data_IF_608124466510
#
_entry.id   IF_608124466510
#
_cell.length_a   1.000
_cell.length_b   1.000
_cell.length_c   1.000
_cell.angle_alpha   90.00
_cell.angle_beta   90.00
_cell.angle_gamma   90.00
#
_symmetry.space_group_name_H-M   'P 1'
#
loop_
_entity.id
_entity.type
_entity.pdbx_description
1 polymer ?
#
# COMPACT_ATOMS: atom_id res chain seq x y z
N UNK A 1 19.12 15.16 -18.08
CA UNK A 1 18.39 14.58 -17.29
C UNK A 1 17.09 14.30 -17.64
N UNK A 2 16.44 15.57 -18.57
CA UNK A 2 15.10 14.96 -19.30
C UNK A 2 15.02 13.84 -20.23
N UNK A 3 16.06 13.72 -21.06
CA UNK A 3 15.58 12.17 -21.97
C UNK A 3 16.11 11.07 -21.35
N UNK A 4 16.77 11.11 -20.21
CA UNK A 4 16.93 9.82 -19.31
C UNK A 4 15.76 9.56 -18.86
N UNK A 5 15.12 10.44 -18.23
CA UNK A 5 13.84 10.56 -17.67
C UNK A 5 12.71 9.85 -18.67
N UNK A 6 12.71 10.36 -19.82
CA UNK A 6 11.97 10.15 -21.10
C UNK A 6 12.00 8.60 -21.47
N UNK A 7 13.77 8.29 -21.73
CA UNK A 7 13.58 6.67 -21.89
C UNK A 7 13.21 6.00 -21.07
N UNK A 8 13.13 6.36 -19.58
CA UNK A 8 13.08 5.51 -18.18
C UNK A 8 11.69 5.21 -18.72
N UNK A 9 10.73 6.24 -18.40
CA UNK A 9 9.15 6.32 -18.90
C UNK A 9 8.77 5.72 -19.83
N UNK A 10 9.69 5.66 -21.13
CA UNK A 10 9.37 4.50 -22.51
C UNK A 10 9.75 3.30 -21.87
N UNK A 11 10.75 3.12 -21.23
CA UNK A 11 10.98 1.61 -20.80
C UNK A 11 10.16 0.82 -19.80
N UNK A 12 9.94 1.40 -19.05
CA UNK A 12 8.78 1.09 -17.97
C UNK A 12 7.47 1.01 -18.75
N UNK A 13 7.17 1.69 -19.75
CA UNK A 13 6.00 1.61 -20.42
C UNK A 13 6.15 0.29 -21.24
N UNK A 14 7.10 -0.78 -21.01
CA UNK A 14 6.61 -2.16 -21.86
C UNK A 14 6.55 -2.87 -21.00
N UNK A 15 6.80 -2.51 -19.38
CA UNK A 15 6.81 -3.47 -17.85
C UNK A 15 5.13 -3.46 -17.71
N UNK A 16 4.73 -1.96 -17.72
CA UNK A 16 3.27 -2.29 -17.24
C UNK A 16 2.68 -1.25 -17.97
N UNK A 17 1.38 -1.05 -18.06
CA UNK A 17 0.46 0.07 -18.93
C UNK A 17 1.33 1.84 -19.25
N UNK A 18 1.31 2.13 -19.95
CA UNK A 18 2.27 3.14 -20.18
C UNK A 18 1.55 4.20 -19.52
N UNK A 19 0.48 4.07 -19.87
CA UNK A 19 -0.84 4.59 -18.99
C UNK A 19 -0.74 4.85 -17.41
N UNK A 20 -0.44 3.78 -16.75
CA UNK A 20 -0.20 3.93 -15.46
C UNK A 20 1.24 4.81 -15.20
N UNK A 21 2.24 4.12 -15.62
CA UNK A 21 3.64 4.67 -15.02
C UNK A 21 3.56 6.37 -15.24
N UNK A 22 3.05 7.06 -16.53
CA UNK A 22 2.73 8.29 -16.49
C UNK A 22 1.61 9.35 -15.37
N UNK A 23 1.30 8.55 -14.94
CA UNK A 23 0.17 8.35 -14.10
C UNK A 23 0.87 8.89 -13.07
N UNK A 24 1.25 7.90 -12.06
CA UNK A 24 2.11 7.55 -11.19
C UNK A 24 3.54 8.65 -11.08
N UNK A 25 3.92 9.01 -12.27
CA UNK A 25 5.55 9.69 -12.30
C UNK A 25 4.70 11.13 -11.94
N UNK A 26 3.25 11.37 -12.85
CA UNK A 26 2.90 12.79 -12.97
C UNK A 26 2.37 13.28 -11.64
N UNK A 27 1.30 12.01 -10.94
CA UNK A 27 1.33 12.09 -9.27
C UNK A 27 2.38 12.66 -8.51
N UNK A 28 3.15 11.72 -8.83
CA UNK A 28 4.85 11.71 -7.63
C UNK A 28 5.58 13.61 -8.09
N UNK A 29 5.63 13.58 -9.50
CA UNK A 29 6.57 15.03 -9.83
C UNK A 29 5.67 15.87 -9.25
N UNK A 30 4.04 16.01 -8.92
CA UNK A 30 3.48 17.29 -8.58
C UNK A 30 3.05 16.94 -6.91
N UNK A 31 3.97 15.94 -6.17
CA UNK A 31 4.11 15.73 -4.97
C UNK A 31 5.44 16.55 -4.19
N UNK A 32 5.48 17.35 -2.75
CA UNK A 32 6.55 17.62 -2.34
C UNK A 32 7.56 15.99 -2.35
N UNK A 33 8.62 16.60 -2.80
CA UNK A 33 9.79 15.45 -2.47
C UNK A 33 10.02 14.63 -1.33
N UNK A 34 10.34 15.23 -0.42
CA UNK A 34 10.06 14.90 0.97
C UNK A 34 9.30 13.87 1.56
N UNK A 35 7.65 13.77 0.53
CA UNK A 35 6.78 13.29 1.01
C UNK A 35 6.48 12.24 -0.16
N UNK A 36 7.51 12.16 -1.09
CA UNK A 36 7.26 10.51 -1.69
C UNK A 36 7.41 9.57 -1.16
N UNK A 37 8.36 8.63 0.19
CA UNK A 37 8.37 7.84 -0.01
C UNK A 37 9.23 7.62 1.48
N UNK A 38 8.99 6.68 2.51
CA UNK A 38 9.66 6.40 3.91
C UNK A 38 9.66 4.71 3.33
N UNK A 39 11.38 4.67 3.65
CA UNK A 39 11.90 3.30 3.19
C UNK A 39 12.70 2.78 4.63
N UNK A 40 11.91 1.96 5.66
CA UNK A 40 12.17 0.99 6.41
C UNK A 40 13.06 -0.25 5.96
N UNK A 41 14.80 -0.42 6.66
CA UNK A 41 14.99 -1.47 6.35
C UNK A 41 15.94 -1.78 6.91
N UNK A 42 15.45 -3.54 7.71
CA UNK A 42 15.59 -4.47 8.22
C UNK A 42 17.76 -4.99 8.16
N UNK A 43 17.64 -5.23 9.20
CA UNK A 43 19.44 -5.09 9.47
C UNK A 43 19.72 -5.99 8.58
N UNK A 44 18.83 -7.20 8.82
CA UNK A 44 19.01 -8.50 7.41
C UNK A 44 19.15 -8.13 6.37
N UNK A 45 18.69 -7.39 6.24
CA UNK A 45 18.47 -6.72 4.45
C UNK A 45 19.79 -5.99 4.34
N UNK A 46 20.47 -5.48 5.03
CA UNK A 46 21.74 -4.85 4.73
C UNK A 46 22.71 -5.75 4.70
N UNK A 47 22.67 -7.10 5.63
CA UNK A 47 23.53 -7.74 5.50
C UNK A 47 23.60 -8.95 4.04
N UNK A 48 22.51 -9.25 4.01
CA UNK A 48 22.12 -10.23 2.75
C UNK A 48 21.46 -9.77 1.68
N UNK A 49 20.76 -8.65 1.37
CA UNK A 49 20.34 -8.30 -0.15
C UNK A 49 20.64 -6.42 -0.38
N UNK A 50 21.73 -6.20 0.17
CA UNK A 50 22.88 -5.19 -0.21
C UNK A 50 22.74 -4.22 -1.71
N UNK A 51 22.91 -5.05 -2.46
CA UNK A 51 22.93 -5.31 -3.50
C UNK A 51 21.74 -4.70 -4.23
N UNK A 52 20.78 -5.51 -4.03
CA UNK A 52 19.28 -5.43 -4.77
C UNK A 52 18.89 -4.37 -4.26
N UNK A 53 18.66 -3.64 -3.14
CA UNK A 53 18.77 -2.96 -2.35
C UNK A 53 19.01 -1.51 -3.00
N UNK A 54 20.64 -1.50 -3.13
CA UNK A 54 21.26 -0.32 -3.46
C UNK A 54 20.84 -0.13 -5.04
N UNK A 55 20.41 -1.17 -5.46
CA UNK A 55 19.67 -1.16 -7.75
C UNK A 55 18.79 -0.62 -7.36
N UNK A 56 17.93 -0.94 -6.50
CA UNK A 56 16.26 -0.37 -6.37
C UNK A 56 16.38 1.26 -5.91
N UNK A 57 17.32 1.77 -4.98
CA UNK A 57 16.82 2.80 -4.93
C UNK A 57 17.75 3.40 -5.43
N UNK A 58 18.84 3.14 -6.53
CA UNK A 58 19.74 4.13 -7.33
C UNK A 58 18.59 4.14 -8.16
N UNK A 59 17.78 3.81 -8.89
CA UNK A 59 16.20 3.22 -9.53
C UNK A 59 15.70 4.58 -9.42
N UNK A 60 14.97 4.65 -8.37
CA UNK A 60 14.41 5.28 -7.33
C UNK A 60 14.81 6.82 -8.06
N UNK A 61 15.89 6.88 -7.70
CA UNK A 61 16.34 8.87 -7.57
C UNK A 61 16.86 8.71 -9.14
N UNK A 62 16.97 7.71 -10.12
CA UNK A 62 17.58 8.18 -10.94
C UNK A 62 16.28 8.93 -12.12
N UNK A 63 14.92 8.18 -11.71
CA UNK A 63 13.88 8.51 -12.22
C UNK A 63 13.16 9.71 -11.35
N UNK A 64 13.72 10.02 -10.32
CA UNK A 64 13.62 11.85 -9.95
C UNK A 64 12.83 11.40 -9.05
N UNK A 65 12.89 10.27 -7.86
CA UNK A 65 12.12 10.29 -6.79
C UNK A 65 13.47 9.94 -5.64
N UNK A 66 13.21 10.85 -4.46
CA UNK A 66 13.96 10.54 -3.66
C UNK A 66 13.48 10.11 -2.25
N UNK A 67 13.69 8.70 -2.32
CA UNK A 67 13.15 8.50 -1.01
C UNK A 67 13.74 8.42 0.66
N UNK A 68 13.57 8.50 1.62
CA UNK A 68 13.73 8.54 2.98
C UNK A 68 14.27 7.55 3.34
N UNK A 69 15.19 6.84 3.74
CA UNK A 69 15.61 5.75 4.29
C UNK A 69 16.24 5.77 6.01
N UNK A 70 15.60 4.78 6.33
CA UNK A 70 15.75 4.37 7.79
C UNK A 70 15.72 2.83 8.14
N UNK A 71 17.46 2.80 8.42
CA UNK A 71 17.52 1.26 8.82
C UNK A 71 18.25 1.27 10.06
N UNK A 72 17.79 -0.55 10.47
CA UNK A 72 18.23 -1.09 11.61
C UNK A 72 19.74 -1.88 10.87
N UNK A 73 19.97 -2.19 12.31
CA UNK A 73 21.04 -2.83 12.30
C UNK A 73 21.83 -4.67 13.22
N UNK A 74 20.14 -5.06 13.28
CA UNK A 74 20.10 -6.04 14.23
C UNK A 74 21.01 -7.11 14.32
N UNK A 75 21.00 -7.70 13.33
CA UNK A 75 22.27 -8.78 12.94
C UNK A 75 23.70 -8.60 13.13
N UNK A 76 23.97 -7.33 12.54
CA UNK A 76 25.46 -6.94 12.89
C UNK A 76 25.51 -6.61 14.32
N UNK A 77 24.73 -5.89 14.63
CA UNK A 77 25.19 -5.34 16.59
C UNK A 77 25.28 -6.92 17.06
N UNK A 78 24.16 -8.34 16.34
CA UNK A 78 24.45 -8.94 17.60
C UNK A 78 25.71 -10.29 17.27
N UNK A 79 26.65 -10.25 16.43
CA UNK A 79 27.38 -10.53 16.17
C UNK A 79 28.53 -9.76 16.87
N UNK A 80 28.97 -8.37 16.39
CA UNK A 80 29.50 -7.37 16.87
C UNK A 80 29.41 -7.68 18.44
N UNK A 81 28.01 -7.52 19.08
CA UNK A 81 28.23 -7.93 20.74
C UNK A 81 28.99 -9.20 21.17
N UNK A 82 28.62 -10.30 20.08
CA UNK A 82 29.47 -11.66 20.71
C UNK A 82 31.24 -11.77 20.27
N UNK A 83 31.55 -10.87 19.64
CA UNK A 83 32.92 -10.82 19.08
C UNK A 83 33.95 -10.19 20.63
N UNK A 84 32.55 -9.13 20.88
CA UNK A 84 33.25 -8.47 22.13
C UNK A 84 32.97 -9.16 23.65
N UNK A 85 32.39 -10.35 23.22
CA UNK A 85 32.19 -10.94 24.49
C UNK A 85 31.23 -10.08 25.50
N UNK A 86 30.26 -9.59 25.11
CA UNK A 86 28.60 -8.94 26.03
C UNK A 86 27.84 -9.87 25.23
N UNK A 87 27.10 -10.60 26.48
CA UNK A 87 25.63 -11.49 26.61
C UNK A 87 24.62 -10.35 26.03
N UNK A 88 24.08 -10.89 24.90
CA UNK A 88 22.51 -10.05 24.43
C UNK A 88 21.47 -10.38 25.41
N UNK A 89 20.84 -9.36 26.27
CA UNK A 89 20.11 -9.08 27.40
C UNK A 89 18.65 -8.26 26.97
N UNK A 90 17.54 -8.98 26.60
CA UNK A 90 16.50 -8.63 26.22
C UNK A 90 15.04 -8.63 27.17
N UNK A 91 14.47 -6.89 27.64
CA UNK A 91 13.28 -7.39 28.08
C UNK A 91 12.22 -7.03 26.88
N UNK A 92 10.82 -7.37 27.15
CA UNK A 92 9.75 -7.59 25.94
C UNK A 92 10.33 -6.86 24.57
N UNK A 93 11.23 -7.85 24.57
CA UNK A 93 11.58 -7.79 22.85
C UNK A 93 12.53 -6.55 22.51
N UNK A 94 12.54 -5.67 23.95
CA UNK A 94 13.47 -4.77 23.78
C UNK A 94 14.82 -5.43 24.05
N UNK A 95 16.04 -4.44 23.23
CA UNK A 95 17.48 -5.06 23.94
C UNK A 95 18.09 -3.99 24.54
N UNK A 96 18.62 -4.29 26.89
CA UNK A 96 18.61 -3.46 27.43
C UNK A 96 20.12 -3.28 27.34
N UNK A 97 20.60 -1.56 27.21
CA UNK A 97 21.35 -1.48 26.20
C UNK A 97 21.72 -0.28 28.04
N UNK A 98 23.09 -0.90 28.24
CA UNK A 98 23.87 -0.33 28.74
C UNK A 98 25.26 0.57 28.19
N UNK A 99 26.30 1.32 29.05
CA UNK A 99 27.10 1.85 28.44
C UNK A 99 27.81 1.37 27.61
N UNK A 100 28.35 0.01 28.41
CA UNK A 100 29.50 -0.79 26.98
C UNK A 100 28.58 -1.25 25.85
N UNK A 101 27.11 -1.37 26.28
CA UNK A 101 26.83 -1.79 24.83
C UNK A 101 26.08 -0.97 23.79
N UNK A 102 25.92 0.23 23.99
CA UNK A 102 25.81 1.09 23.84
C UNK A 102 26.51 1.78 22.92
N UNK A 103 28.15 1.23 23.55
CA UNK A 103 28.92 1.90 22.83
C UNK A 103 28.99 1.11 21.47
N UNK A 104 29.01 -0.27 21.69
CA UNK A 104 28.62 -1.06 20.39
C UNK A 104 27.69 -0.52 19.27
N UNK A 105 26.56 -0.91 19.86
CA UNK A 105 25.89 -0.08 19.39
C UNK A 105 25.80 1.06 18.20
N UNK A 106 26.07 1.98 18.97
CA UNK A 106 26.97 3.59 18.01
C UNK A 106 27.65 3.11 16.96
N UNK A 107 28.88 2.21 17.41
CA UNK A 107 29.36 2.33 16.17
C UNK A 107 28.82 1.30 15.12
N UNK A 108 28.77 0.06 15.42
CA UNK A 108 27.68 -0.49 14.57
C UNK A 108 26.65 -0.19 13.54
N UNK A 109 25.61 0.96 14.31
CA UNK A 109 25.22 1.23 13.44
C UNK A 109 25.40 2.79 12.38
N UNK A 110 26.62 3.57 12.65
CA UNK A 110 27.03 4.43 12.10
C UNK A 110 28.24 3.49 10.94
N UNK A 111 28.46 2.42 11.17
CA UNK A 111 29.27 1.27 9.63
C UNK A 111 28.64 1.37 8.85
N UNK A 112 27.24 0.44 9.38
CA UNK A 112 25.89 -0.10 8.32
C UNK A 112 25.32 1.67 7.80
N UNK A 113 25.32 2.34 8.13
CA UNK A 113 24.97 3.84 7.74
C UNK A 113 25.66 4.36 6.47
N UNK A 114 27.03 4.09 7.23
CA UNK A 114 28.32 4.90 5.54
C UNK A 114 28.65 3.47 4.82
N UNK A 115 28.17 2.42 5.08
CA UNK A 115 28.35 1.57 3.98
C UNK A 115 27.36 1.26 2.47
N UNK A 116 26.17 1.92 3.38
CA UNK A 116 24.66 2.10 2.51
C UNK A 116 24.85 2.93 1.85
N UNK A 117 25.61 4.07 2.41
CA UNK A 117 25.53 5.11 1.62
C UNK A 117 26.93 5.50 0.54
N UNK A 118 27.89 4.29 0.70
CA UNK A 118 29.16 4.54 -0.08
C UNK A 118 28.99 3.25 -1.18
N UNK A 119 28.18 2.34 -0.76
CA UNK A 119 27.29 1.63 -2.54
C UNK A 119 26.21 2.34 -3.06
N UNK A 120 25.54 3.14 -2.28
CA UNK A 120 24.70 3.92 -3.23
C UNK A 120 25.18 4.79 -4.42
N UNK A 121 26.50 5.92 -3.48
CA UNK A 121 27.49 6.29 -4.53
C UNK A 121 28.38 6.11 -5.21
N UNK A 122 28.89 4.64 -4.92
CA UNK A 122 29.11 3.95 -6.00
C UNK A 122 28.31 3.42 -7.19
N UNK A 123 27.16 3.33 -7.40
CA UNK A 123 26.21 3.20 -8.18
C UNK A 123 25.77 4.96 -8.71
N UNK A 124 26.89 5.94 -8.25
CA UNK A 124 26.68 7.30 -9.29
C UNK A 124 25.19 7.73 -8.76
N UNK A 125 24.71 7.70 -7.69
CA UNK A 125 23.17 8.24 -6.76
C UNK A 125 24.19 8.95 -5.45
N UNK A 126 23.31 10.34 -5.22
CA UNK A 126 23.36 11.11 -4.17
C UNK A 126 22.69 10.27 -3.48
N UNK A 127 23.51 10.02 -2.04
CA UNK A 127 23.18 9.35 -1.12
C UNK A 127 23.93 10.50 0.34
N UNK A 128 23.01 10.79 1.56
CA UNK A 128 24.07 11.35 2.48
C UNK A 128 23.20 10.48 3.51
N UNK A 129 24.49 10.70 4.42
CA UNK A 129 24.51 9.79 5.69
C UNK A 129 24.05 11.08 6.56
N UNK A 130 22.92 10.41 7.39
CA UNK A 130 22.42 11.14 9.06
C UNK A 130 22.18 10.29 9.99
N UNK A 131 22.86 10.11 10.74
CA UNK A 131 23.72 9.50 11.33
C UNK A 131 23.03 9.99 12.91
N UNK A 132 22.48 11.07 13.37
CA UNK A 132 21.82 11.76 14.71
C UNK A 132 21.52 13.39 14.25
N UNK A 133 20.86 13.60 15.10
CA UNK A 133 20.21 15.05 14.95
C UNK A 133 18.41 14.78 14.41
N UNK A 134 18.23 13.88 14.11
CA UNK A 134 17.04 13.69 14.24
C UNK A 134 15.95 13.06 14.69
N UNK A 135 16.23 12.13 15.63
CA UNK A 135 15.53 11.56 16.96
C UNK A 135 15.58 12.56 18.23
N UNK A 136 14.24 12.94 18.46
CA UNK A 136 15.02 13.06 19.86
C UNK A 136 13.84 12.32 20.76
N UNK A 137 14.34 11.62 21.89
CA UNK A 137 14.00 10.83 22.61
C UNK A 137 14.16 11.09 24.60
N UNK A 138 12.94 10.51 25.38
CA UNK A 138 13.35 10.62 26.41
C UNK A 138 13.67 8.98 26.98
N UNK A 139 14.85 8.97 27.87
CA UNK A 139 14.37 7.29 28.48
C UNK A 139 13.05 6.75 28.50
N UNK A 140 13.04 5.25 27.79
CA UNK A 140 11.72 4.86 28.26
C UNK A 140 11.35 4.08 29.11
N UNK A 141 12.34 3.30 30.10
CA UNK A 141 12.75 2.90 31.41
C UNK A 141 13.80 2.93 31.63
N UNK A 142 14.70 3.72 32.34
CA UNK A 142 16.01 3.63 32.70
C UNK A 142 16.28 2.41 33.83
N UNK A 143 15.25 2.28 34.68
CA UNK A 143 15.40 1.16 36.02
C UNK A 143 15.63 -0.27 34.68
N UNK A 144 14.93 -0.60 33.92
CA UNK A 144 14.44 -1.92 33.05
C UNK A 144 15.32 -2.14 31.93
N UNK A 145 15.58 -0.98 31.62
CA UNK A 145 16.33 -0.67 29.76
C UNK A 145 17.51 -0.11 29.72
N UNK A 146 18.02 0.80 30.41
CA UNK A 146 19.07 1.85 30.65
C UNK A 146 19.23 2.46 29.58
N UNK A 147 19.88 2.57 28.48
CA UNK A 147 20.24 3.42 27.93
C UNK A 147 19.27 3.88 26.74
N UNK A 148 17.95 3.36 26.45
CA UNK A 148 17.16 2.79 25.81
C UNK A 148 16.20 3.86 26.01
N UNK A 149 15.82 4.78 24.47
CA UNK A 149 15.13 5.83 24.12
C UNK A 149 13.53 5.67 23.82
N UNK A 150 12.45 6.69 24.06
CA UNK A 150 11.61 6.21 23.41
C UNK A 150 11.53 7.85 22.73
N UNK A 151 11.24 7.40 20.89
CA UNK A 151 11.19 9.12 20.45
C UNK A 151 10.11 9.99 20.94
N UNK A 152 10.11 11.50 21.64
CA UNK A 152 9.29 12.30 21.13
C UNK A 152 8.98 13.12 20.15
N UNK A 153 10.15 13.67 19.80
CA UNK A 153 10.13 14.20 18.55
C UNK A 153 10.98 14.31 17.58
N UNK A 154 10.99 14.47 16.27
CA UNK A 154 11.66 14.34 15.17
C UNK A 154 11.86 15.56 14.72
N UNK A 155 13.37 15.93 14.35
CA UNK A 155 13.65 16.86 13.67
C UNK A 155 13.75 16.43 11.91
N UNK A 156 13.37 17.34 11.13
CA UNK A 156 13.03 17.26 9.45
C UNK A 156 14.70 18.00 8.80
N UNK A 157 15.16 18.86 9.15
CA UNK A 157 16.23 19.85 8.77
C UNK A 157 17.06 19.41 8.10
N UNK A 158 17.88 18.38 8.91
CA UNK A 158 18.96 17.48 7.91
C UNK A 158 18.39 16.48 6.85
N UNK A 159 16.86 16.25 7.22
CA UNK A 159 16.44 15.37 5.91
C UNK A 159 16.29 15.91 4.63
N UNK A 160 15.68 17.33 5.50
CA UNK A 160 14.91 18.35 3.96
C UNK A 160 16.40 18.88 3.18
N UNK A 161 17.40 19.04 4.29
CA UNK A 161 18.46 19.64 3.38
C UNK A 161 19.17 19.09 2.18
N UNK A 162 19.38 17.40 2.75
CA UNK A 162 19.39 16.31 2.13
C UNK A 162 18.63 16.33 0.58
N UNK A 163 17.37 16.44 0.57
CA UNK A 163 16.08 16.19 -0.27
C UNK A 163 16.24 17.33 -1.46
N UNK A 164 16.59 18.80 -0.62
CA UNK A 164 16.63 19.72 -1.70
C UNK A 164 17.77 19.69 -2.90
N UNK A 165 19.06 18.68 -2.48
CA UNK A 165 20.41 18.57 -3.21
C UNK A 165 19.72 17.22 -3.89
N UNK A 166 18.83 16.92 -4.24
CA UNK A 166 18.69 15.46 -4.79
C UNK A 166 19.16 13.78 -4.02
N UNK A 167 19.53 14.27 -2.66
CA UNK A 167 19.94 13.29 -2.32
C UNK A 167 19.26 12.18 -0.97
N UNK A 168 19.70 11.04 -1.92
CA UNK A 168 18.60 10.14 -0.46
C UNK A 168 18.83 10.27 1.06
N UNK A 169 18.06 10.73 1.58
CA UNK A 169 18.60 10.40 3.47
C UNK A 169 18.87 9.25 3.99
N UNK A 170 19.67 8.68 4.74
CA UNK A 170 20.21 7.68 4.82
C UNK A 170 20.30 7.85 6.40
N UNK A 171 18.93 7.66 7.17
CA UNK A 171 18.81 7.31 8.78
C UNK A 171 19.12 6.47 9.67
N UNK A 172 20.28 6.66 10.40
CA UNK A 172 20.51 5.22 11.55
C UNK A 172 19.42 5.70 12.68
N UNK A 173 18.70 4.14 12.91
CA UNK A 173 17.92 4.47 13.70
C UNK A 173 18.93 4.80 15.52
N UNK A 174 19.52 6.32 15.49
CA UNK A 174 20.01 6.22 16.72
C UNK A 174 19.12 7.73 17.41
N UNK A 175 18.78 8.04 19.06
CA UNK A 175 18.38 9.08 19.49
C UNK A 175 18.90 9.90 20.19
N UNK A 176 18.60 11.06 20.72
CA UNK A 176 19.50 11.66 21.59
C UNK A 176 18.21 12.46 22.25
N UNK A 177 19.01 12.31 23.60
CA UNK A 177 18.00 13.26 24.80
C UNK A 177 18.30 14.86 24.48
N UNK A 178 17.52 15.72 25.10
CA UNK A 178 17.37 16.85 24.80
C UNK A 178 18.82 17.63 25.57
N UNK A 179 19.27 16.61 26.38
CA UNK A 179 21.14 16.99 26.77
C UNK A 179 21.87 16.60 26.11
N UNK A 180 21.86 15.77 25.05
CA UNK A 180 22.43 15.42 24.21
C UNK A 180 23.40 13.88 24.31
N UNK A 181 22.63 13.46 25.23
CA UNK A 181 22.72 11.46 25.60
C UNK A 181 22.39 11.27 24.45
N UNK A 182 23.41 10.65 24.09
CA UNK A 182 22.69 9.48 22.61
C UNK A 182 22.47 8.11 23.41
N UNK A 183 21.19 7.26 23.14
CA UNK A 183 20.25 6.35 23.20
C UNK A 183 19.68 5.66 22.13
N UNK A 184 19.86 4.23 22.64
CA UNK A 184 19.28 3.87 21.27
C UNK A 184 17.97 3.40 21.62
N UNK A 185 17.64 3.18 20.21
CA UNK A 185 16.32 3.62 20.21
C UNK A 185 15.48 1.89 19.02
N UNK A 186 14.52 1.69 19.18
CA UNK A 186 13.79 0.55 18.20
C UNK A 186 13.45 1.24 17.35
N UNK A 187 14.12 0.44 15.99
CA UNK A 187 14.20 1.37 14.96
C UNK A 187 12.53 1.66 14.41
N UNK A 188 11.59 0.36 14.35
CA UNK A 188 10.23 0.22 13.91
C UNK A 188 9.33 1.31 14.46
N UNK A 189 9.63 1.76 15.82
CA UNK A 189 9.56 2.67 16.27
C UNK A 189 9.67 3.86 16.09
N UNK A 190 11.26 4.14 15.77
CA UNK A 190 11.52 5.28 15.16
C UNK A 190 11.54 5.62 13.50
N UNK A 191 11.09 4.87 13.07
CA UNK A 191 10.19 5.02 11.78
C UNK A 191 8.39 5.62 11.70
N UNK A 192 8.37 4.66 12.99
CA UNK A 192 6.73 5.05 12.96
C UNK A 192 6.69 6.61 13.32
N UNK A 193 7.51 7.38 14.13
CA UNK A 193 7.30 8.70 14.34
C UNK A 193 7.89 9.77 13.33
N UNK A 194 8.90 9.04 12.79
CA UNK A 194 9.39 9.64 11.09
C UNK A 194 7.83 9.68 10.52
N UNK A 195 7.66 8.36 10.21
CA UNK A 195 6.12 8.38 9.30
C UNK A 195 5.00 9.65 9.44
N UNK A 196 5.00 9.95 10.89
CA UNK A 196 4.28 10.40 11.27
C UNK A 196 4.27 11.82 11.59
N UNK A 197 5.58 12.28 11.66
CA UNK A 197 5.81 13.31 11.30
C UNK A 197 5.84 14.24 9.42
N UNK A 198 6.61 13.24 8.69
CA UNK A 198 6.14 13.51 7.34
C UNK A 198 5.22 13.28 6.55
N UNK A 199 3.99 12.19 7.23
CA UNK A 199 3.15 12.22 6.21
C UNK A 199 3.12 12.25 5.15
N UNK A 200 4.15 10.27 4.69
CA UNK A 200 4.58 10.50 3.26
C UNK A 200 3.80 9.28 2.16
N UNK A 201 3.51 9.54 1.22
CA UNK A 201 2.33 8.81 0.36
C UNK A 201 2.64 7.17 0.64
N UNK A 202 3.95 6.79 0.28
CA UNK A 202 4.51 5.58 0.48
C UNK A 202 5.30 5.04 1.54
N UNK A 203 5.30 3.58 2.35
CA UNK A 203 5.74 3.61 3.54
C UNK A 203 6.36 2.53 3.17
N UNK A 204 7.42 1.82 3.11
CA UNK A 204 7.78 0.90 2.32
C UNK A 204 8.44 0.14 3.62
N UNK A 205 8.00 -1.15 3.67
CA UNK A 205 8.86 -1.97 4.79
C UNK A 205 9.69 -3.21 3.84
N UNK A 206 10.86 -3.31 3.78
CA UNK A 206 11.97 -3.86 3.36
C UNK A 206 12.17 -5.49 4.11
N UNK A 207 11.92 -6.41 3.76
CA UNK A 207 11.87 -8.19 4.47
C UNK A 207 12.14 -8.99 3.31
N UNK A 208 13.03 -10.03 4.37
CA UNK A 208 13.13 -11.04 3.22
C UNK A 208 12.01 -11.86 2.98
N UNK A 209 10.74 -11.93 3.32
CA UNK A 209 9.74 -13.03 3.44
C UNK A 209 9.41 -11.96 1.78
N UNK A 210 9.14 -10.37 1.66
CA UNK A 210 8.74 -9.63 0.64
C UNK A 210 6.96 -9.57 0.51
N UNK A 211 6.70 -9.94 1.74
CA UNK A 211 5.54 -10.08 2.02
C UNK A 211 4.33 -10.32 3.65
N UNK A 212 3.00 -10.09 3.38
CA UNK A 212 2.38 -10.37 4.50
C UNK A 212 1.96 -11.85 4.02
N UNK A 213 1.95 -13.44 4.45
CA UNK A 213 1.34 -14.48 4.17
C UNK A 213 0.32 -14.77 4.49
N UNK A 214 -0.69 -15.78 3.52
CA UNK A 214 -2.06 -16.00 3.67
C UNK A 214 -1.85 -17.32 4.76
N UNK A 215 -3.14 -18.00 4.91
CA UNK A 215 -3.20 -19.47 5.41
C UNK A 215 -2.50 -20.60 4.89
N UNK A 216 -2.60 -20.05 3.04
CA UNK A 216 -1.84 -21.28 2.23
C UNK A 216 -0.27 -20.91 2.01
N UNK A 217 0.14 -19.55 2.85
CA UNK A 217 1.74 -19.46 2.08
C UNK A 217 2.07 -18.70 1.26
N UNK A 218 0.91 -17.88 0.72
CA UNK A 218 1.21 -17.23 -0.47
C UNK A 218 1.06 -15.48 0.32
N UNK A 219 1.93 -14.93 -0.48
CA UNK A 219 1.76 -13.17 -0.66
C UNK A 219 0.52 -12.96 -0.79
N UNK A 220 -0.18 -11.83 0.47
CA UNK A 220 -1.54 -11.00 0.11
C UNK A 220 -0.97 -10.52 -0.56
N UNK A 221 -1.82 -9.80 -1.76
CA UNK A 221 -1.20 -9.09 -2.74
C UNK A 221 -1.78 -7.43 -1.91
N UNK A 222 -2.95 -7.45 -1.33
CA UNK A 222 -3.52 -6.55 -1.21
C UNK A 222 -4.47 -6.24 0.19
N UNK A 223 -4.46 -4.86 0.81
CA UNK A 223 -5.46 -5.37 2.49
C UNK A 223 -5.85 -3.99 2.49
N UNK A 224 -7.51 -3.98 2.32
CA UNK A 224 -8.43 -3.00 3.21
C UNK A 224 -8.62 -2.70 4.58
N UNK A 225 -7.75 -2.02 5.29
CA UNK A 225 -8.36 -2.44 6.33
C UNK A 225 -9.94 -2.02 7.06
N UNK A 226 -10.88 -1.01 6.61
CA UNK A 226 -11.67 -0.62 6.57
C UNK A 226 -12.85 -1.21 6.12
N UNK A 227 -12.37 -2.62 5.63
CA UNK A 227 -13.43 -4.06 4.86
C UNK A 227 -12.74 -4.91 5.32
N UNK A 228 -11.08 -5.36 6.01
CA UNK A 228 -10.93 -6.69 5.91
C UNK A 228 -10.28 -6.67 7.38
N UNK A 229 -10.00 -5.91 8.04
CA UNK A 229 -8.82 -5.64 9.21
C UNK A 229 -9.55 -6.56 10.72
N UNK A 230 -11.12 -6.44 11.14
CA UNK A 230 -11.36 -7.03 12.11
C UNK A 230 -11.62 -8.46 11.71
N UNK A 231 -12.10 -9.47 10.30
CA UNK A 231 -11.78 -10.44 10.07
C UNK A 231 -10.97 -11.23 9.68
N UNK A 232 -9.66 -10.00 9.39
CA UNK A 232 -8.08 -11.08 9.13
C UNK A 232 -7.45 -11.08 10.49
N UNK A 233 -7.77 -10.28 11.75
CA UNK A 233 -6.87 -10.20 13.14
C UNK A 233 -7.93 -11.20 13.55
N UNK A 234 -8.80 -12.16 13.43
CA UNK A 234 -9.28 -12.84 13.73
C UNK A 234 -9.40 -13.91 13.25
N UNK A 235 -8.74 -14.28 12.06
CA UNK A 235 -8.41 -15.50 11.36
C UNK A 235 -7.11 -16.35 12.47
N UNK A 236 -6.93 -17.89 13.05
CA UNK A 236 -6.09 -18.39 13.44
C UNK A 236 -5.10 -18.51 13.14
N UNK A 237 -4.73 -18.74 11.71
CA UNK A 237 -3.18 -18.32 11.34
C UNK A 237 -2.60 -17.00 11.48
N UNK A 238 -3.19 -16.33 11.70
CA UNK A 238 -2.68 -14.97 11.91
C UNK A 238 -1.68 -15.23 13.14
N UNK A 239 -0.28 -15.05 13.24
CA UNK A 239 0.46 -15.56 14.64
C UNK A 239 1.13 -13.69 14.86
N UNK A 240 1.76 -14.25 15.67
CA UNK A 240 1.80 -12.99 16.98
C UNK A 240 2.70 -11.50 16.66
N UNK A 241 3.66 -12.37 15.51
CA UNK A 241 4.01 -11.39 14.77
C UNK A 241 3.54 -10.69 13.62
N UNK A 242 2.91 -11.24 12.97
CA UNK A 242 1.93 -11.01 11.73
C UNK A 242 1.19 -9.70 12.83
N UNK A 243 0.62 -10.26 13.66
CA UNK A 243 -0.43 -9.28 14.56
C UNK A 243 -0.36 -8.07 15.08
N UNK A 244 1.00 -7.58 15.64
CA UNK A 244 1.53 -6.86 16.09
C UNK A 244 2.14 -5.49 15.01
N UNK A 245 2.39 -6.31 13.83
CA UNK A 245 3.15 -5.53 12.34
C UNK A 245 1.31 -5.15 11.51
N UNK A 246 0.24 -5.73 11.59
CA UNK A 246 -0.63 -5.33 11.47
C UNK A 246 -1.42 -3.74 12.06
N UNK A 247 -1.36 -4.16 12.81
CA UNK A 247 -1.80 -3.36 14.18
C UNK A 247 -0.29 -2.13 14.29
N UNK A 248 0.33 -2.08 13.81
CA UNK A 248 1.27 -0.91 13.82
C UNK A 248 0.95 -0.45 12.31
N UNK A 249 0.72 -1.06 11.33
CA UNK A 249 0.26 -0.42 10.24
C UNK A 249 -1.24 0.30 10.45
N UNK A 250 -1.63 -0.58 10.76
CA UNK A 250 -3.23 0.13 11.01
C UNK A 250 -2.89 1.52 11.35
N UNK A 251 -2.33 1.49 12.82
CA UNK A 251 -2.16 2.88 13.69
C UNK A 251 -1.75 3.95 12.93
N UNK A 252 -0.75 3.44 12.02
CA UNK A 252 0.06 4.55 11.33
C UNK A 252 -1.26 5.03 9.92
N UNK A 253 -1.68 4.30 9.45
CA UNK A 253 -2.93 4.58 8.33
C UNK A 253 -3.70 5.23 9.11
N UNK A 254 -4.20 4.74 9.98
CA UNK A 254 -5.63 6.21 10.97
C UNK A 254 -5.57 7.07 10.85
N UNK A 255 -3.93 7.74 11.21
CA UNK A 255 -3.28 9.18 11.61
C UNK A 255 -2.86 9.99 10.32
N UNK A 256 -2.63 8.48 9.39
CA UNK A 256 -1.91 9.48 7.44
C UNK A 256 -3.27 9.62 6.56
N UNK A 257 -2.83 10.66 6.05
CA UNK A 257 -3.81 11.18 4.58
C UNK A 257 -4.50 9.17 4.25
N UNK A 258 -5.70 9.37 3.58
CA UNK A 258 -5.96 8.32 2.42
C UNK A 258 -5.48 7.70 1.62
N UNK A 259 -4.80 9.27 0.95
CA UNK A 259 -4.08 8.80 0.08
C UNK A 259 -2.49 7.72 0.07
N UNK A 260 -2.04 7.56 1.15
CA UNK A 260 -0.91 7.22 2.07
C UNK A 260 -1.44 5.76 1.91
N UNK A 261 -0.09 4.60 1.86
CA UNK A 261 -0.21 3.46 1.61
C UNK A 261 1.19 2.90 2.31
N UNK A 262 1.02 1.86 2.88
CA UNK A 262 2.02 1.00 3.13
C UNK A 262 2.07 -0.24 2.37
N UNK A 263 3.30 -0.81 1.72
CA UNK A 263 3.94 -1.77 1.29
C UNK A 263 4.86 -2.30 1.80
N UNK A 264 4.89 -3.94 2.20
CA UNK A 264 5.93 -5.00 2.55
C UNK A 264 6.47 -5.83 1.28
N UNK A 265 7.48 -5.91 0.93
CA UNK A 265 7.83 -6.03 -0.41
C UNK A 265 9.66 -6.66 -0.17
N UNK A 266 10.12 -7.36 -0.95
CA UNK A 266 11.73 -7.36 -1.01
C UNK A 266 12.49 -6.36 -1.52
N UNK A 267 13.67 -6.18 -1.17
CA UNK A 267 14.43 -5.13 -2.22
C UNK A 267 14.25 -5.07 -3.83
N UNK A 268 14.71 -6.18 -4.45
CA UNK A 268 14.75 -6.35 -5.57
C UNK A 268 13.16 -6.30 -6.60
N UNK A 269 12.54 -6.27 -5.41
CA UNK A 269 10.57 -5.75 -6.04
C UNK A 269 10.18 -4.53 -5.33
N UNK A 270 10.98 -3.71 -5.10
CA UNK A 270 10.42 -2.49 -5.04
C UNK A 270 10.61 -1.36 -5.76
N UNK A 271 10.86 -1.60 -6.86
CA UNK A 271 10.32 -1.27 -7.80
C UNK A 271 9.23 -1.90 -8.70
N UNK A 272 8.87 -2.47 -9.02
CA UNK A 272 7.67 -3.22 -9.69
C UNK A 272 6.08 -3.05 -8.45
N UNK A 273 7.01 -2.95 -7.24
CA UNK A 273 5.60 -2.64 -5.65
C UNK A 273 5.43 -1.05 -6.29
N UNK A 274 6.26 -0.83 -6.57
CA UNK A 274 5.73 0.80 -6.44
C UNK A 274 5.36 1.98 -7.79
N UNK A 275 5.31 0.77 -9.01
CA UNK A 275 5.14 1.16 -10.26
C UNK A 275 3.92 0.12 -11.26
N UNK A 276 3.32 -0.45 -10.65
CA UNK A 276 2.64 -1.69 -11.11
C UNK A 276 1.49 -1.91 -10.14
N UNK A 277 0.31 -2.32 -10.38
CA UNK A 277 -1.05 -2.32 -9.57
C UNK A 277 -1.01 -3.46 -9.43
N UNK A 278 -0.51 -4.46 -9.75
CA UNK A 278 -0.02 -5.64 -9.07
C UNK A 278 0.67 -5.94 -7.93
N UNK A 279 1.44 -5.44 -8.10
CA UNK A 279 2.89 -5.10 -7.34
C UNK A 279 3.46 -6.32 -7.41
N UNK A 280 4.35 -6.73 -6.20
CA UNK A 280 5.02 -7.96 -5.60
C UNK A 280 5.44 -8.15 -4.24
N UNK A 281 4.17 -7.61 -3.66
CA UNK A 281 4.23 -7.75 -2.59
C UNK A 281 3.00 -7.57 -1.85
N UNK A 282 2.69 -7.18 -0.66
CA UNK A 282 1.66 -6.55 0.28
C UNK A 282 1.56 -4.83 0.15
N UNK A 283 -0.07 -5.12 -0.37
CA UNK A 283 -0.11 -3.37 -0.35
C UNK A 283 -0.76 -3.22 0.81
N UNK A 284 -1.17 -2.81 1.61
CA UNK A 284 -1.85 -2.28 2.89
C UNK A 284 -2.64 -1.01 2.97
N UNK A 285 -3.61 -0.42 2.63
CA UNK A 285 -4.12 1.25 2.63
C UNK A 285 -5.45 0.72 4.03
N UNK A 286 -5.15 2.08 4.07
CA UNK A 286 -6.78 2.39 5.24
C UNK A 286 -8.11 2.30 4.38
N UNK A 287 -7.68 2.53 3.30
CA UNK A 287 -8.99 2.33 2.53
C UNK A 287 -10.18 2.93 2.42
N UNK A 288 -11.57 2.74 2.08
CA UNK A 288 -13.07 3.51 2.38
C UNK A 288 -13.72 2.56 3.01
N UNK A 289 -14.95 3.01 4.13
CA UNK A 289 -15.81 2.15 4.50
C UNK A 289 -16.60 2.29 2.98
N UNK A 290 -17.61 0.90 2.42
CA UNK A 290 -18.66 0.81 2.00
C UNK A 290 -20.05 0.91 2.43
N UNK A 291 -20.72 2.12 2.50
CA UNK A 291 -22.35 2.11 2.20
C UNK A 291 -22.76 0.80 1.70
N UNK A 292 -23.91 0.25 2.19
CA UNK A 292 -24.44 -0.58 1.80
C UNK A 292 -26.28 -0.38 2.00
N UNK A 293 -26.79 -0.05 1.08
CA UNK A 293 -28.40 0.90 1.51
C UNK A 293 -29.28 -0.07 -0.05
N UNK A 294 -30.62 0.52 0.39
CA UNK A 294 -31.65 -0.33 -0.24
C UNK A 294 -32.65 0.51 -0.77
N UNK A 295 -32.46 1.90 -0.77
CA UNK A 295 -33.21 3.08 -1.00
C UNK A 295 -32.31 4.21 -1.64
N UNK A 296 -32.61 4.95 -2.91
CA UNK A 296 -31.87 5.90 -3.10
C UNK A 296 -31.75 7.55 -2.88
N UNK A 297 -32.71 7.89 -1.75
CA UNK A 297 -32.64 8.66 -0.58
C UNK A 297 -31.44 8.58 0.54
N UNK A 298 -30.80 7.19 0.54
CA UNK A 298 -29.77 7.29 1.33
C UNK A 298 -28.56 7.66 0.90
N UNK A 299 -28.47 8.12 -0.83
CA UNK A 299 -27.49 8.07 -1.69
C UNK A 299 -27.58 9.55 -1.68
N UNK A 300 -26.32 10.63 -1.93
CA UNK A 300 -25.91 11.58 -2.72
C UNK A 300 -26.35 10.74 -4.59
N UNK A 301 -27.28 10.86 -4.78
CA UNK A 301 -27.54 10.28 -6.19
C UNK A 301 -27.12 11.51 -7.08
N UNK A 302 -26.41 12.96 -6.93
CA UNK A 302 -26.06 13.49 -8.16
C UNK A 302 -24.32 13.74 -7.93
N UNK A 303 -23.46 13.21 -6.94
CA UNK A 303 -22.21 12.88 -6.59
C UNK A 303 -22.44 11.22 -7.00
N UNK A 304 -23.89 9.89 -7.27
CA UNK A 304 -23.33 8.79 -7.80
C UNK A 304 -23.21 8.95 -9.11
N UNK A 305 -24.46 9.99 -9.81
CA UNK A 305 -24.19 10.27 -11.02
C UNK A 305 -22.85 10.92 -11.75
N UNK A 306 -22.09 11.52 -11.44
CA UNK A 306 -20.82 11.95 -11.54
C UNK A 306 -19.89 10.81 -11.95
N UNK A 307 -19.71 9.72 -10.97
CA UNK A 307 -19.17 8.74 -10.61
C UNK A 307 -19.09 7.94 -11.53
N UNK A 308 -20.69 7.44 -12.00
CA UNK A 308 -20.76 6.89 -13.29
C UNK A 308 -20.81 7.15 -14.50
N UNK A 309 -20.99 8.67 -14.41
CA UNK A 309 -20.65 9.30 -15.69
C UNK A 309 -19.10 9.21 -15.78
N UNK A 310 -18.34 9.49 -15.27
CA UNK A 310 -16.90 9.79 -15.13
C UNK A 310 -16.26 8.02 -15.57
N UNK A 311 -16.83 6.98 -15.13
CA UNK A 311 -16.23 5.84 -14.47
C UNK A 311 -16.22 5.17 -16.57
N UNK A 312 -17.26 5.65 -16.79
CA UNK A 312 -18.10 5.07 -18.12
C UNK A 312 -17.71 5.87 -19.45
N UNK A 313 -17.31 7.09 -18.85
CA UNK A 313 -16.80 8.28 -20.09
C UNK A 313 -18.27 8.84 -21.03
N UNK A 314 -19.14 8.28 -20.60
CA UNK A 314 -20.70 8.21 -21.20
C UNK A 314 -21.84 8.92 -20.23
N UNK A 315 -22.79 9.59 -20.69
CA UNK A 315 -23.66 9.87 -19.38
C UNK A 315 -24.68 9.12 -19.55
N UNK A 316 -25.30 9.01 -18.19
CA UNK A 316 -26.22 8.61 -17.39
C UNK A 316 -27.97 9.29 -17.66
N UNK A 317 -28.85 7.81 -18.31
CA UNK A 317 -30.07 8.53 -18.57
C UNK A 317 -30.54 9.60 -17.67
N UNK A 318 -31.45 10.78 -17.84
CA UNK A 318 -31.71 11.83 -16.94
C UNK A 318 -32.45 11.22 -16.55
N UNK A 319 -33.39 10.11 -16.65
CA UNK A 319 -34.40 9.19 -15.68
C UNK A 319 -33.82 7.91 -15.06
N UNK A 320 -32.96 7.80 -15.11
CA UNK A 320 -32.04 6.75 -14.53
C UNK A 320 -32.60 6.09 -13.02
N UNK A 321 -32.54 7.15 -12.50
CA UNK A 321 -33.12 7.01 -10.73
C UNK A 321 -34.43 7.00 -10.93
N UNK A 322 -35.05 7.73 -11.24
CA UNK A 322 -36.35 7.30 -11.29
C UNK A 322 -37.27 6.33 -11.82
N UNK A 323 -36.81 5.58 -12.71
CA UNK A 323 -37.05 4.08 -13.15
C UNK A 323 -36.61 2.96 -12.77
N UNK A 324 -35.25 3.17 -12.42
CA UNK A 324 -34.69 2.09 -11.47
C UNK A 324 -34.88 1.35 -10.61
N UNK A 325 -35.16 0.49 -10.50
CA UNK A 325 -35.65 -0.17 -8.81
C UNK A 325 -34.60 -0.83 -8.72
N UNK A 326 -34.22 0.13 -7.30
CA UNK A 326 -32.85 -0.46 -6.37
C UNK A 326 -33.54 -1.92 -5.78
N UNK A 327 -32.22 -2.56 -5.67
CA UNK A 327 -32.47 -3.60 -4.90
C UNK A 327 -31.22 -3.40 -4.04
N UNK A 328 -30.42 -3.13 -4.03
CA UNK A 328 -28.82 -2.53 -3.31
C UNK A 328 -28.36 -1.83 -4.15
N UNK A 329 -26.97 -0.69 -3.64
CA UNK A 329 -26.15 -0.20 -3.71
C UNK A 329 -25.08 -0.13 -2.60
N UNK A 330 -24.31 -0.55 -3.24
CA UNK A 330 -23.03 -0.82 -2.40
C UNK A 330 -21.54 0.63 -2.56
N UNK A 331 -21.74 1.68 -1.84
CA UNK A 331 -21.28 2.86 -2.57
C UNK A 331 -20.07 3.20 -1.64
N UNK A 332 -18.54 3.43 -1.60
CA UNK A 332 -17.25 3.71 -1.32
C UNK A 332 -18.22 5.12 -0.56
N UNK A 333 -17.37 5.73 0.79
CA UNK A 333 -17.83 6.54 1.41
C UNK A 333 -17.56 8.34 0.42
N UNK A 334 -16.42 7.62 -0.06
CA UNK A 334 -16.24 9.27 -1.10
C UNK A 334 -16.73 9.36 -2.36
N UNK A 335 -17.90 8.32 -2.90
CA UNK A 335 -18.39 8.12 -4.32
C UNK A 335 -17.42 8.13 -5.11
N UNK A 336 -16.09 7.25 -4.96
CA UNK A 336 -15.35 6.66 -6.02
C UNK A 336 -15.10 5.70 -6.51
N UNK A 337 -15.98 4.65 -5.68
CA UNK A 337 -16.13 3.12 -6.64
C UNK A 337 -17.97 2.88 -6.09
N UNK A 338 -18.49 2.46 -6.70
CA UNK A 338 -19.96 1.72 -7.11
C UNK A 338 -20.40 0.46 -7.14
N UNK A 339 -21.20 -0.07 -6.76
CA UNK A 339 -22.34 -1.21 -6.89
C UNK A 339 -23.33 -1.18 -6.75
N UNK A 340 -24.18 -1.14 -8.37
CA UNK A 340 -26.15 -1.00 -8.16
C UNK A 340 -26.38 -2.37 -8.78
N UNK A 341 -27.02 -2.78 -7.59
CA UNK A 341 -27.44 -3.75 -7.88
C UNK A 341 -29.46 -3.56 -8.35
N UNK A 342 -30.22 -4.36 -8.99
CA UNK A 342 -31.49 -4.27 -9.39
C UNK A 342 -32.10 -5.67 -9.15
N UNK A 343 -33.38 -5.95 -8.78
CA UNK A 343 -33.98 -6.79 -8.57
C UNK A 343 -34.91 -7.46 -10.14
N UNK A 344 -34.57 -8.49 -10.66
CA UNK A 344 -35.01 -8.69 -12.00
C UNK A 344 -35.58 -10.00 -12.40
N UNK A 345 -37.06 -10.36 -12.08
CA UNK A 345 -37.71 -11.60 -12.29
C UNK A 345 -37.46 -12.32 -10.80
N UNK A 346 -36.99 -11.29 -9.93
CA UNK A 346 -36.53 -12.42 -8.79
C UNK A 346 -35.20 -13.09 -8.35
N UNK A 347 -34.48 -12.77 -9.63
CA UNK A 347 -32.55 -12.55 -9.65
C UNK A 347 -31.95 -11.09 -9.80
N UNK A 348 -31.06 -11.29 -8.94
CA UNK A 348 -30.24 -9.86 -8.81
C UNK A 348 -29.41 -9.66 -9.93
N UNK A 349 -29.69 -8.79 -10.51
CA UNK A 349 -28.59 -8.24 -11.35
C UNK A 349 -27.83 -6.81 -10.99
N UNK A 350 -26.43 -7.08 -11.58
CA UNK A 350 -25.12 -6.07 -11.34
C UNK A 350 -25.57 -5.55 -12.36
N UNK A 351 -26.32 -4.02 -12.21
CA UNK A 351 -26.51 -3.05 -13.14
C UNK A 351 -25.39 -1.85 -13.15
N UNK A 352 -25.24 -1.57 -12.33
CA UNK A 352 -23.61 -0.64 -12.45
C UNK A 352 -22.52 -1.53 -11.26
N UNK A 353 -21.15 -1.05 -12.14
CA UNK A 353 -19.55 -1.46 -11.32
C UNK A 353 -19.32 0.20 -11.74
N UNK A 354 -18.99 0.99 -11.07
CA UNK A 354 -18.23 2.06 -11.57
C UNK A 354 -16.96 2.19 -10.64
N UNK A 355 -15.75 2.42 -11.19
CA UNK A 355 -14.98 2.85 -10.46
C UNK A 355 -14.08 3.86 -10.87
N UNK A 356 -13.42 5.03 -10.24
CA UNK A 356 -12.76 5.81 -11.20
C UNK A 356 -11.55 5.09 -11.26
N UNK A 357 -10.65 5.78 -12.60
CA UNK A 357 -9.80 5.85 -12.67
C UNK A 357 -8.87 5.65 -11.93
N UNK A 358 -8.77 6.50 -10.47
CA UNK A 358 -7.58 7.05 -9.68
C UNK A 358 -7.68 5.92 -8.45
N UNK A 359 -8.87 5.29 -8.36
CA UNK A 359 -9.17 4.06 -7.58
C UNK A 359 -9.20 2.50 -8.29
N UNK A 360 -9.07 2.86 -9.14
CA UNK A 360 -8.95 1.16 -9.48
C UNK A 360 -7.20 0.29 -9.59
N UNK A 361 -6.62 1.24 -8.88
CA UNK A 361 -4.90 0.68 -7.99
C UNK A 361 -5.02 0.55 -6.80
N UNK A 362 -5.85 1.44 -6.22
CA UNK A 362 -5.73 1.25 -4.57
C UNK A 362 -6.86 0.14 -4.37
N UNK A 363 -7.53 -0.83 -5.17
CA UNK A 363 -7.72 -1.70 -4.66
C UNK A 363 -9.72 -1.45 -4.32
N UNK A 364 -10.29 -0.12 -4.38
CA UNK A 364 -11.23 -0.11 -4.08
C UNK A 364 -12.26 -0.77 -4.65
N UNK A 365 -11.89 -0.87 -5.73
CA UNK A 365 -13.41 -1.56 -6.97
C UNK A 365 -13.13 -3.09 -5.86
N UNK A 366 -12.24 -3.47 -5.85
CA UNK A 366 -12.33 -4.71 -4.79
C UNK A 366 -12.90 -4.98 -4.16
N UNK A 367 -12.53 -4.04 -2.84
CA UNK A 367 -13.70 -4.00 -2.28
C UNK A 367 -14.58 -3.56 -1.90
N UNK A 368 -15.32 -2.72 -2.10
CA UNK A 368 -16.90 -2.68 -2.78
C UNK A 368 -17.24 -4.24 -3.31
N UNK A 369 -16.52 -4.43 -4.56
CA UNK A 369 -17.43 -5.94 -4.71
C UNK A 369 -17.36 -7.08 -3.68
N UNK A 370 -16.38 -6.98 -3.18
CA UNK A 370 -16.08 -8.81 -2.26
C UNK A 370 -17.25 -8.13 -0.88
N UNK A 371 -17.60 -6.68 -0.48
CA UNK A 371 -18.52 -6.35 0.33
C UNK A 371 -19.78 -6.81 0.03
N UNK A 372 -20.00 -6.57 -1.56
CA UNK A 372 -21.40 -6.68 -2.53
C UNK A 372 -21.74 -8.52 -2.52
N UNK A 373 -20.18 -9.28 -2.22
CA UNK A 373 -20.12 -10.55 -2.96
C UNK A 373 -20.61 -11.28 -1.60
N UNK A 374 -20.37 -10.82 -0.38
CA UNK A 374 -20.56 -11.42 0.88
C UNK A 374 -22.28 -11.42 1.28
N UNK A 375 -22.84 -10.42 0.66
CA UNK A 375 -24.56 -10.55 1.07
C UNK A 375 -24.79 -11.28 -0.28
N UNK A 376 -24.56 -11.29 -1.27
CA UNK A 376 -25.21 -11.40 -2.69
C UNK A 376 -24.72 -12.89 -3.38
N UNK A 377 -24.94 -14.04 -2.75
CA UNK A 377 -24.75 -15.74 -2.75
C UNK A 377 -24.94 -15.70 -4.53
N UNK A 378 -25.71 -15.04 -5.71
CA UNK A 378 -26.19 -15.38 -6.58
C UNK A 378 -26.35 -14.02 -7.22
N UNK A 379 -25.61 -13.89 -8.67
CA UNK A 379 -25.19 -11.95 -9.77
C UNK A 379 -25.41 -12.82 -10.78
N UNK A 380 -25.82 -11.92 -11.60
CA UNK A 380 -25.46 -11.96 -13.06
C UNK A 380 -25.18 -10.38 -13.79
N UNK A 381 -24.59 -10.20 -15.00
CA UNK A 381 -24.40 -9.14 -14.88
C UNK A 381 -24.17 -9.41 -17.06
N UNK A 382 -23.79 -8.12 -17.43
CA UNK A 382 -23.56 -7.92 -18.70
C UNK A 382 -22.47 -6.89 -18.91
N UNK A 383 -21.40 -7.40 -19.99
CA UNK A 383 -20.39 -6.42 -20.32
C UNK A 383 -19.88 -5.88 -21.50
N UNK A 384 -19.62 -4.65 -22.24
CA UNK A 384 -18.93 -5.17 -23.42
C UNK A 384 -18.09 -5.91 -23.88
N UNK A 385 -17.84 -6.61 -25.00
CA UNK A 385 -16.69 -7.59 -25.50
C UNK A 385 -15.08 -6.56 -25.13
N UNK A 386 -14.97 -5.48 -25.24
CA UNK A 386 -13.69 -4.98 -25.39
C UNK A 386 -13.43 -3.68 -23.96
N UNK A 387 -14.60 -4.28 -23.24
CA UNK A 387 -14.49 -3.54 -21.70
C UNK A 387 -13.07 -3.75 -21.16
N UNK A 388 -12.46 -3.45 -20.83
CA UNK A 388 -11.28 -4.01 -19.53
C UNK A 388 -11.52 -4.35 -18.83
N UNK A 389 -12.47 -4.42 -17.84
CA UNK A 389 -12.78 -4.92 -16.47
C UNK A 389 -13.20 -6.46 -16.81
N UNK A 390 -13.17 -7.03 -18.28
CA UNK A 390 -13.78 -8.25 -18.58
C UNK A 390 -12.99 -9.31 -17.85
N UNK A 391 -11.41 -8.87 -17.66
CA UNK A 391 -10.75 -9.87 -17.39
C UNK A 391 -10.64 -10.54 -15.95
N UNK A 392 -11.38 -9.29 -15.13
CA UNK A 392 -11.47 -9.08 -13.64
C UNK A 392 -12.86 -9.65 -13.46
N UNK A 393 -14.07 -9.79 -14.32
CA UNK A 393 -15.09 -10.52 -13.85
C UNK A 393 -15.27 -11.81 -14.53
N UNK A 394 -13.92 -12.37 -15.72
CA UNK A 394 -13.47 -13.92 -15.60
C UNK A 394 -13.45 -14.42 -14.75
N UNK A 395 -12.82 -13.95 -13.44
CA UNK A 395 -12.11 -14.51 -12.29
C UNK A 395 -12.95 -14.51 -11.23
N UNK A 396 -14.23 -13.34 -11.66
CA UNK A 396 -15.40 -13.65 -10.44
C UNK A 396 -16.43 -14.43 -10.83
N UNK A 397 -16.48 -14.70 -11.53
CA UNK A 397 -17.55 -15.49 -12.40
C UNK A 397 -17.51 -17.38 -12.24
N UNK A 398 -18.67 -17.51 -12.26
CA UNK A 398 -18.64 -19.37 -12.43
C UNK A 398 -18.43 -19.52 -13.71
N UNK A 399 -19.34 -19.04 -14.66
CA UNK A 399 -19.78 -18.71 -16.00
C UNK A 399 -19.57 -17.71 -16.51
N UNK A 400 -19.54 -17.94 -18.08
CA UNK A 400 -19.51 -16.77 -18.95
C UNK A 400 -20.60 -17.12 -20.34
N UNK A 401 -21.03 -16.43 -20.87
CA UNK A 401 -21.42 -16.33 -22.57
C UNK A 401 -21.20 -15.32 -22.94
N UNK A 402 -20.73 -15.71 -24.68
CA UNK A 402 -20.12 -14.18 -25.16
C UNK A 402 -21.68 -13.76 -26.20
N UNK A 403 -22.29 -13.47 -26.59
CA UNK A 403 -22.95 -12.86 -27.65
C UNK A 403 -22.30 -11.57 -28.28
N UNK A 404 -22.88 -11.21 -29.96
CA UNK A 404 -22.07 -10.55 -30.48
C UNK A 404 -21.70 -9.13 -29.87
N UNK A 405 -22.86 -8.49 -29.23
CA UNK A 405 -22.14 -7.17 -28.47
C UNK A 405 -22.09 -7.38 -27.05
N UNK A 406 -22.47 -8.61 -26.42
CA UNK A 406 -22.41 -8.30 -25.23
C UNK A 406 -21.66 -9.90 -24.63
N UNK A 407 -20.96 -9.62 -23.25
CA UNK A 407 -20.58 -10.36 -22.63
C UNK A 407 -21.72 -10.84 -20.87
N UNK A 408 -22.00 -12.16 -20.94
CA UNK A 408 -22.83 -12.55 -19.81
C UNK A 408 -22.22 -12.90 -18.84
N UNK A 409 -22.32 -12.81 -17.98
CA UNK A 409 -21.32 -13.39 -16.67
C UNK A 409 -22.74 -13.88 -15.54
N UNK A 410 -22.31 -15.15 -14.97
CA UNK A 410 -23.11 -15.06 -13.72
C UNK A 410 -21.90 -16.19 -12.42
N UNK A 411 -22.51 -16.05 -11.41
CA UNK A 411 -22.24 -16.93 -10.14
C UNK A 411 -23.09 -16.86 -9.34
N UNK A 412 -23.50 -18.68 -8.69
CA UNK A 412 -24.50 -19.33 -7.89
C UNK A 412 -25.36 -19.74 -8.51
N UNK A 413 -25.55 -19.69 -9.95
CA UNK A 413 -26.60 -20.22 -10.87
C UNK A 413 -26.16 -21.64 -11.17
N UNK A 414 -27.31 -22.36 -10.90
CA UNK A 414 -26.53 -23.99 -11.45
C UNK A 414 -27.66 -24.62 -12.17
N UNK A 415 -28.77 -23.81 -12.55
CA UNK A 415 -29.20 -24.62 -13.81
C UNK A 415 -29.10 -24.19 -15.04
N UNK A 416 -29.66 -24.91 -16.17
CA UNK A 416 -29.50 -24.68 -17.52
C UNK A 416 -30.29 -23.40 -17.59
N UNK A 417 -31.83 -23.41 -17.23
CA UNK A 417 -33.21 -22.66 -17.55
C UNK A 417 -32.68 -21.33 -16.82
N UNK A 418 -32.09 -21.12 -15.42
CA UNK A 418 -31.46 -19.37 -14.76
C UNK A 418 -30.31 -19.35 -15.77
N UNK A 419 -29.55 -19.96 -16.22
CA UNK A 419 -28.62 -19.03 -17.20
C UNK A 419 -29.52 -18.91 -18.11
N UNK A 420 -30.11 -19.51 -18.74
CA UNK A 420 -31.29 -19.03 -20.51
C UNK A 420 -31.33 -17.56 -19.68
N UNK A 421 -32.57 -18.15 -18.74
CA UNK A 421 -33.26 -16.75 -18.54
C UNK A 421 -32.13 -15.37 -18.11
N UNK A 422 -31.05 -15.62 -17.59
CA UNK A 422 -30.27 -14.65 -17.33
C UNK A 422 -29.61 -13.98 -18.54
N UNK A 423 -29.03 -14.41 -19.55
CA UNK A 423 -28.72 -14.69 -21.21
C UNK A 423 -29.72 -13.65 -22.25
N UNK A 424 -30.73 -14.34 -22.00
CA UNK A 424 -31.61 -13.57 -22.46
C UNK A 424 -32.38 -12.24 -22.08
N UNK A 425 -32.56 -12.14 -20.49
CA UNK A 425 -32.43 -10.24 -19.86
C UNK A 425 -31.77 -9.73 -20.18
N UNK A 426 -30.67 -9.89 -19.95
CA UNK A 426 -29.33 -9.70 -20.53
C UNK A 426 -29.30 -8.83 -22.40
N UNK A 427 -29.62 -9.92 -23.26
CA UNK A 427 -29.70 -9.05 -24.81
C UNK A 427 -30.71 -8.51 -24.72
N UNK A 428 -32.06 -8.77 -24.05
CA UNK A 428 -32.97 -7.82 -23.99
C UNK A 428 -33.19 -6.12 -23.64
N UNK A 429 -32.14 -6.57 -22.42
CA UNK A 429 -32.15 -5.07 -21.97
C UNK A 429 -31.81 -3.84 -22.52
N UNK A 430 -32.32 -3.19 -22.38
CA UNK A 430 -31.68 -1.41 -23.17
C UNK A 430 -30.61 -1.10 -22.58
N UNK A 431 -29.69 -0.15 -23.45
CA UNK A 431 -28.55 0.69 -22.78
C UNK A 431 -29.08 1.94 -21.70
N UNK A 432 -28.29 1.83 -20.80
CA UNK A 432 -28.65 2.79 -19.22
C UNK A 432 -27.96 4.20 -19.33
N UNK A 433 -26.86 4.09 -20.58
CA UNK A 433 -25.90 4.88 -20.96
C UNK A 433 -25.90 5.70 -22.11
N UNK A 434 -26.20 6.99 -22.45
CA UNK A 434 -25.84 7.61 -23.86
C UNK A 434 -24.52 7.50 -23.94
N UNK A 435 -24.64 7.79 -25.42
CA UNK A 435 -22.57 7.63 -25.98
C UNK A 435 -22.44 9.29 -25.64
#
# INVERSE_FOLDING_TARGET
MTDMRNTIVRLLSNMASAKEIQQYLKRFSQVDASRFAVVKVGGAVLRDDIDALVSSLAFLQQVGLTPIVVHGAGPQLDEQMRLAGIEKRTVNNLRVTDGPVLGVVRRVMREENLKLVEALQAQGVRATSIQSGVFEAEFLDRDVYELVGRVVRVDTDGIQAAIKVGSIPVIASLAETEQGQIVNVNADWAANELIKTLQPYKIVFLTGTGGLLDEKGKVIDSINLSTEYEHLIAQPWINGGMRVKLEQIKDLLDVLPLSSSVSITRPAELAKELFTHRGSGTVVRRGERVLSVRHWDELDVARLRELIESAFGRRLMPDYFDRTRLLRAYVSENYRAAVILTDEDGYTYLDKFAVLDEAQGEGLGRAVWQVMRDETPRLFWRSRRGNPVNGFYFAESDGCIKEDKWKVFWYGLDTFEQIAHCVEHCSGRPPTLKD
#
